data_IF_902804095830
#
_entry.id   IF_902804095830
#
_cell.length_a   1.000
_cell.length_b   1.000
_cell.length_c   1.000
_cell.angle_alpha   90.00
_cell.angle_beta   90.00
_cell.angle_gamma   90.00
#
_symmetry.space_group_name_H-M   'P 1'
#
loop_
_entity.id
_entity.type
_entity.pdbx_description
1 polymer ?
#
# COMPACT_ATOMS: atom_id res chain seq x y z
N UNK A 1 -6.73 -26.40 -24.48
CA UNK A 1 -6.96 -24.91 -24.53
C UNK A 1 -6.45 -24.77 -23.16
N UNK A 2 -5.41 -24.08 -22.27
CA UNK A 2 -5.37 -24.00 -21.02
C UNK A 2 -6.09 -23.10 -20.44
N UNK A 3 -6.78 -23.11 -19.65
CA UNK A 3 -7.82 -21.97 -18.90
C UNK A 3 -6.38 -21.14 -18.56
N UNK A 4 -6.83 -19.84 -18.91
CA UNK A 4 -5.72 -18.89 -17.95
C UNK A 4 -6.43 -19.18 -16.89
N UNK A 5 -5.62 -19.60 -15.95
CA UNK A 5 -5.87 -19.65 -14.19
C UNK A 5 -6.15 -17.93 -13.69
N UNK A 6 -6.78 -17.92 -13.02
CA UNK A 6 -7.56 -16.46 -12.03
C UNK A 6 -6.36 -16.37 -11.25
N UNK A 7 -6.31 -14.65 -11.06
CA UNK A 7 -5.50 -14.67 -10.00
C UNK A 7 -6.34 -14.89 -8.79
N UNK A 8 -5.41 -15.28 -7.45
CA UNK A 8 -6.06 -14.98 -6.24
C UNK A 8 -6.37 -14.30 -5.65
N UNK A 9 -7.47 -14.76 -5.03
CA UNK A 9 -8.02 -13.06 -3.94
C UNK A 9 -6.95 -12.76 -2.95
N UNK A 10 -6.34 -11.71 -2.62
CA UNK A 10 -5.81 -11.01 -1.75
C UNK A 10 -6.86 -11.52 -0.11
N UNK A 11 -6.72 -12.11 0.38
CA UNK A 11 -7.86 -12.36 1.42
C UNK A 11 -6.66 -11.46 2.81
N UNK A 12 -7.42 -11.70 4.13
CA UNK A 12 -7.54 -11.14 5.28
C UNK A 12 -6.08 -11.18 5.40
N UNK A 13 -5.10 -10.03 6.03
CA UNK A 13 -4.37 -10.55 7.13
C UNK A 13 -4.87 -10.71 8.41
N UNK A 14 -5.68 -11.74 8.84
CA UNK A 14 -5.93 -11.53 10.16
C UNK A 14 -5.37 -11.47 11.51
N UNK A 15 -3.67 -11.26 11.37
CA UNK A 15 -2.97 -10.95 12.52
C UNK A 15 -2.84 -9.69 12.23
N UNK A 16 -3.43 -8.77 11.52
CA UNK A 16 -2.75 -7.23 11.60
C UNK A 16 -4.45 -6.70 12.22
N UNK A 17 -4.33 -5.85 13.61
CA UNK A 17 -5.54 -5.85 14.34
C UNK A 17 -5.45 -4.31 15.03
N UNK A 18 -6.28 -3.94 16.05
CA UNK A 18 -5.57 -2.59 16.21
C UNK A 18 -4.45 -1.95 16.66
N UNK A 19 -3.68 -2.95 16.83
CA UNK A 19 -2.05 -2.21 17.96
C UNK A 19 -1.43 -2.21 16.57
N UNK A 20 -1.70 -3.14 15.29
CA UNK A 20 -0.65 -3.40 14.15
C UNK A 20 -1.45 -1.64 13.21
N UNK A 21 -2.68 -1.18 13.01
CA UNK A 21 -3.06 -0.33 12.59
C UNK A 21 -2.21 1.04 13.31
N UNK A 22 -2.43 0.93 15.11
CA UNK A 22 -2.05 2.03 15.61
C UNK A 22 -0.18 2.31 15.18
N UNK A 23 0.09 1.13 15.51
CA UNK A 23 1.85 1.23 14.75
C UNK A 23 2.24 1.66 13.35
N UNK A 24 1.32 1.19 12.49
CA UNK A 24 1.38 1.31 11.09
C UNK A 24 0.81 2.86 10.78
N UNK A 25 0.29 3.78 11.22
CA UNK A 25 -0.40 4.92 11.39
C UNK A 25 0.64 5.84 12.09
N UNK A 26 1.46 4.94 12.80
CA UNK A 26 2.06 6.01 14.31
C UNK A 26 3.35 6.92 13.48
N UNK A 27 3.82 6.96 12.42
CA UNK A 27 4.90 7.73 11.92
C UNK A 27 4.85 7.83 10.26
N UNK A 28 6.02 8.02 9.79
CA UNK A 28 6.50 8.14 8.50
C UNK A 28 7.22 6.86 8.29
N UNK A 29 6.89 6.58 6.63
CA UNK A 29 6.99 5.69 6.05
C UNK A 29 7.80 5.94 4.69
N UNK A 30 9.52 5.34 4.24
CA UNK A 30 9.65 5.61 3.18
C UNK A 30 9.13 4.39 2.51
N UNK A 31 8.93 4.70 0.87
CA UNK A 31 8.46 3.79 0.03
C UNK A 31 10.04 3.67 -1.03
N UNK A 32 10.72 2.04 -0.54
CA UNK A 32 11.81 1.52 -1.24
C UNK A 32 11.37 1.41 -2.89
N UNK A 33 9.91 0.48 -2.77
CA UNK A 33 9.76 -0.01 -4.23
C UNK A 33 8.13 0.42 -4.13
N UNK A 34 7.80 0.66 -5.63
CA UNK A 34 6.14 1.03 -6.01
C UNK A 34 6.58 0.80 -7.12
N UNK A 35 4.84 0.27 -7.57
CA UNK A 35 4.44 -0.12 -8.99
C UNK A 35 3.84 1.71 -9.35
N UNK A 36 4.36 1.86 -10.49
CA UNK A 36 3.76 3.18 -11.25
C UNK A 36 2.75 3.39 -11.09
N UNK A 37 1.79 4.63 -10.45
CA UNK A 37 0.50 4.66 -10.49
C UNK A 37 -0.17 5.39 -11.70
N UNK A 38 -1.34 6.02 -12.04
CA UNK A 38 -1.96 7.01 -12.58
C UNK A 38 -1.33 8.33 -11.80
N UNK A 39 -1.19 8.20 -10.55
CA UNK A 39 -0.92 9.76 -9.95
C UNK A 39 1.01 10.01 -9.74
N UNK A 40 1.18 8.47 -9.57
CA UNK A 40 2.96 8.84 -9.39
C UNK A 40 3.59 8.06 -10.85
N UNK A 41 3.97 8.85 -11.21
CA UNK A 41 4.59 8.12 -12.52
C UNK A 41 6.12 8.23 -12.44
N UNK A 42 6.87 7.19 -13.26
CA UNK A 42 8.23 7.11 -13.00
C UNK A 42 9.02 7.99 -12.47
N UNK A 43 8.63 9.34 -13.59
CA UNK A 43 9.52 10.22 -13.78
C UNK A 43 9.54 11.11 -12.10
N UNK A 44 8.55 10.96 -10.96
CA UNK A 44 8.51 11.31 -10.12
C UNK A 44 8.33 10.78 -8.46
N UNK A 45 8.51 9.23 -9.15
CA UNK A 45 9.16 8.22 -7.98
C UNK A 45 10.53 8.18 -7.20
N UNK A 46 11.06 9.05 -6.78
CA UNK A 46 12.42 8.95 -6.52
C UNK A 46 12.36 8.68 -4.69
N UNK A 47 11.61 9.86 -4.56
CA UNK A 47 11.68 9.57 -2.84
C UNK A 47 10.24 9.99 -2.67
N UNK A 48 9.70 8.98 -2.73
CA UNK A 48 8.12 9.03 -2.05
C UNK A 48 8.27 8.75 -0.59
N UNK A 49 7.18 9.41 0.19
CA UNK A 49 7.27 9.04 1.78
C UNK A 49 5.58 9.15 2.03
N UNK A 50 5.35 8.50 3.15
CA UNK A 50 3.88 8.63 3.60
C UNK A 50 3.64 9.15 4.78
N UNK A 51 3.30 9.75 5.74
CA UNK A 51 2.82 9.67 6.93
C UNK A 51 1.28 10.08 7.39
N UNK A 52 1.26 9.19 8.45
CA UNK A 52 0.26 9.52 8.77
C UNK A 52 -0.28 10.19 9.68
N UNK A 53 -1.74 10.11 9.95
CA UNK A 53 -2.19 11.13 11.13
C UNK A 53 -3.72 10.41 11.62
N UNK A 54 -4.06 10.17 12.87
CA UNK A 54 -5.44 9.65 13.53
C UNK A 54 -6.03 11.18 13.65
N UNK A 55 -7.17 11.22 12.99
CA UNK A 55 -8.24 12.33 13.02
C UNK A 55 -9.51 12.57 13.41
N UNK A 56 -10.30 13.01 14.27
CA UNK A 56 -11.85 12.73 14.35
C UNK A 56 -12.26 12.38 13.14
N UNK A 57 -13.20 11.68 13.31
CA UNK A 57 -13.97 10.92 12.03
C UNK A 57 -14.80 12.26 11.38
N UNK A 58 -14.29 11.76 10.23
CA UNK A 58 -14.68 13.77 9.70
C UNK A 58 -16.24 13.08 8.61
N UNK A 59 -17.00 14.17 8.79
CA UNK A 59 -18.30 13.62 7.53
C UNK A 59 -18.69 13.00 6.62
N UNK A 60 -17.48 12.41 6.34
CA UNK A 60 -17.57 11.23 4.89
C UNK A 60 -16.74 10.01 5.40
N UNK A 61 -16.87 10.02 7.04
CA UNK A 61 -16.30 9.07 7.76
C UNK A 61 -14.73 8.14 7.74
N UNK A 62 -14.25 9.04 7.53
CA UNK A 62 -12.32 9.18 7.85
C UNK A 62 -12.36 9.60 9.26
N UNK A 63 -11.29 8.70 8.93
CA UNK A 63 -10.61 8.76 10.54
C UNK A 63 -9.01 8.89 10.73
N UNK A 64 -8.31 8.88 9.41
CA UNK A 64 -7.16 8.91 9.12
C UNK A 64 -6.60 9.67 8.13
N UNK A 65 -5.71 10.61 8.26
CA UNK A 65 -5.06 11.69 7.20
C UNK A 65 -3.92 10.99 6.41
N UNK A 66 -3.38 10.79 5.32
CA UNK A 66 -2.55 10.10 5.13
C UNK A 66 -1.47 11.34 3.96
N UNK A 67 -0.48 11.93 4.38
CA UNK A 67 0.23 12.95 3.51
C UNK A 67 1.65 11.70 2.53
N UNK A 68 0.66 12.02 1.21
CA UNK A 68 2.43 11.68 0.68
C UNK A 68 2.96 12.65 -0.11
N UNK A 69 4.20 12.28 -0.19
CA UNK A 69 5.11 13.15 -0.69
C UNK A 69 5.70 12.92 -1.81
N UNK A 70 6.27 12.66 -3.01
CA UNK A 70 7.41 12.22 -3.59
C UNK A 70 8.01 13.10 -4.38
N UNK A 71 9.56 12.99 -4.67
CA UNK A 71 10.49 13.80 -5.41
C UNK A 71 10.95 13.41 -6.64
N UNK A 72 10.92 14.36 -7.67
CA UNK A 72 12.05 13.75 -8.69
C UNK A 72 13.55 13.62 -8.82
N UNK A 73 13.94 13.58 -9.97
CA UNK A 73 15.60 13.31 -9.86
C UNK A 73 16.13 15.23 -9.48
N UNK A 74 15.43 15.89 -10.00
CA UNK A 74 15.92 16.96 -9.87
C UNK A 74 15.33 17.72 -8.31
N UNK A 75 14.78 17.24 -7.01
CA UNK A 75 14.02 17.34 -5.91
C UNK A 75 12.81 18.81 -6.26
N UNK A 76 12.27 18.40 -7.36
CA UNK A 76 11.25 19.12 -7.23
C UNK A 76 10.03 18.17 -6.15
N UNK A 77 9.41 18.90 -5.39
CA UNK A 77 8.07 17.66 -4.82
C UNK A 77 6.73 17.72 -5.41
N UNK A 78 6.41 16.83 -5.45
CA UNK A 78 5.20 16.00 -5.58
C UNK A 78 4.05 16.03 -4.48
N UNK A 79 2.69 15.71 -4.39
CA UNK A 79 2.55 15.33 -2.88
C UNK A 79 0.87 15.58 -2.90
N UNK A 80 0.14 15.43 -1.66
CA UNK A 80 -1.05 15.48 -1.38
C UNK A 80 -1.67 15.01 -0.06
N UNK A 81 -2.80 15.19 0.20
CA UNK A 81 -3.38 14.64 1.46
C UNK A 81 -4.64 14.08 0.82
N UNK A 82 -4.44 12.87 1.66
CA UNK A 82 -5.69 12.02 1.46
C UNK A 82 -6.16 11.50 2.85
N UNK A 83 -7.73 11.03 2.55
CA UNK A 83 -8.20 10.35 3.69
C UNK A 83 -8.35 9.49 3.74
N UNK A 84 -8.43 8.06 4.76
CA UNK A 84 -8.05 6.39 5.01
C UNK A 84 -9.21 6.07 6.33
N UNK A 85 -9.82 5.66 5.77
CA UNK A 85 -10.65 4.65 7.18
C UNK A 85 -10.59 3.30 7.07
N UNK A 86 -10.74 2.40 8.14
CA UNK A 86 -10.80 0.83 8.44
C UNK A 86 -12.20 0.46 7.10
N UNK A 87 -12.01 -0.31 6.71
CA UNK A 87 -13.59 -1.04 6.57
C UNK A 87 -13.73 -2.20 7.32
N UNK A 88 -15.06 -2.32 7.67
CA UNK A 88 -15.10 -3.75 8.92
C UNK A 88 -14.40 -4.41 9.36
N UNK A 89 -13.43 -3.66 10.57
CA UNK A 89 -12.03 -3.65 11.01
C UNK A 89 -12.41 -5.15 11.69
N UNK A 90 -13.65 -5.82 11.80
CA UNK A 90 -13.91 -7.25 12.55
C UNK A 90 -13.70 -8.46 11.21
N UNK A 91 -13.97 -7.75 9.78
CA UNK A 91 -14.23 -9.04 8.77
C UNK A 91 -12.73 -8.75 7.98
N UNK A 92 -12.85 -7.77 7.90
CA UNK A 92 -11.31 -7.24 7.30
C UNK A 92 -10.44 -6.08 7.70
N UNK A 93 -9.31 -6.35 8.72
CA UNK A 93 -8.86 -5.67 9.55
C UNK A 93 -7.91 -4.69 8.81
N UNK A 94 -7.32 -5.13 7.77
CA UNK A 94 -5.62 -4.96 7.12
C UNK A 94 -6.62 -4.04 6.00
N UNK A 95 -7.59 -3.63 5.91
CA UNK A 95 -8.42 -3.06 4.76
C UNK A 95 -8.60 -1.66 5.25
N UNK A 96 -8.04 -0.46 4.73
CA UNK A 96 -8.26 0.67 4.06
C UNK A 96 -9.09 1.09 2.90
N UNK A 97 -10.21 1.63 2.70
CA UNK A 97 -10.52 2.54 2.07
C UNK A 97 -9.91 3.74 1.83
N UNK A 98 -9.03 4.44 0.52
CA UNK A 98 -8.35 5.87 0.95
C UNK A 98 -8.84 6.42 -0.06
N UNK A 99 -8.99 7.65 -0.23
CA UNK A 99 -9.33 8.59 -1.19
C UNK A 99 -8.80 10.42 -0.71
N UNK A 100 -9.44 11.62 -1.29
CA UNK A 100 -9.29 12.53 -1.37
C UNK A 100 -10.37 13.01 -0.21
N UNK A 101 -10.21 13.52 0.71
CA UNK A 101 -10.59 13.59 2.27
C UNK A 101 -12.25 14.44 1.93
N UNK A 102 -12.43 15.31 0.64
CA UNK A 102 -13.38 15.76 0.13
C UNK A 102 -14.57 14.76 -0.65
N UNK A 103 -14.05 13.44 -1.18
CA UNK A 103 -14.79 12.42 -1.72
C UNK A 103 -15.58 11.62 -0.52
N UNK A 104 -16.99 11.44 -1.04
CA UNK A 104 -17.67 10.01 -0.35
C UNK A 104 -16.39 8.80 -0.04
N UNK A 105 -16.67 8.53 0.93
CA UNK A 105 -16.06 7.19 1.28
C UNK A 105 -16.40 5.74 0.46
N UNK A 106 -17.50 6.07 -0.06
CA UNK A 106 -18.27 4.62 -1.02
C UNK A 106 -17.38 4.60 -2.45
N UNK A 107 -16.93 5.78 -2.73
CA UNK A 107 -15.40 6.49 -4.00
C UNK A 107 -14.57 5.97 -4.00
N UNK A 108 -13.77 5.75 -2.36
CA UNK A 108 -12.68 5.40 -1.98
C UNK A 108 -12.03 4.19 -2.70
N UNK A 109 -10.28 4.17 -2.74
CA UNK A 109 -10.00 3.34 -3.42
C UNK A 109 -9.77 1.94 -1.98
N UNK A 110 -9.87 0.34 -2.25
CA UNK A 110 -9.44 -0.07 -1.38
C UNK A 110 -8.07 -0.43 -1.14
N UNK A 111 -7.39 -0.60 -0.32
CA UNK A 111 -5.86 -0.48 0.45
C UNK A 111 -5.82 -1.82 1.08
N UNK A 112 -5.13 -2.23 1.23
CA UNK A 112 -4.63 -3.67 1.87
C UNK A 112 -3.53 -4.03 2.35
N UNK A 113 -2.99 -3.67 3.92
CA UNK A 113 -1.70 -3.73 4.47
C UNK A 113 -1.88 -5.35 4.69
N UNK A 114 -0.89 -6.30 3.44
CA UNK A 114 -0.56 -7.96 3.46
C UNK A 114 0.19 -8.10 4.43
N UNK A 115 1.29 -7.48 4.65
CA UNK A 115 2.08 -7.77 5.47
C UNK A 115 2.75 -6.63 6.69
N UNK A 116 2.55 -7.11 7.70
CA UNK A 116 3.25 -5.66 8.79
C UNK A 116 4.02 -6.36 9.32
N UNK A 117 5.46 -6.05 9.66
CA UNK A 117 6.33 -6.61 10.70
C UNK A 117 6.47 -5.56 11.69
N UNK A 118 6.04 -5.47 12.71
CA UNK A 118 6.08 -4.46 13.90
C UNK A 118 7.55 -5.13 14.25
N UNK A 119 8.70 -4.22 15.30
CA UNK A 119 9.67 -4.11 15.85
C UNK A 119 9.58 -5.25 16.89
N UNK A 120 9.61 -6.20 16.49
CA UNK A 120 9.95 -7.48 17.26
C UNK A 120 11.19 -8.26 17.24
N UNK A 121 12.34 -7.89 18.20
CA UNK A 121 13.36 -8.18 18.64
C UNK A 121 14.72 -8.02 17.88
N UNK A 122 15.02 -7.56 16.36
CA UNK A 122 16.41 -7.42 16.17
C UNK A 122 16.07 -6.65 14.29
N UNK A 123 15.10 -6.31 13.80
CA UNK A 123 14.73 -6.32 12.49
C UNK A 123 13.77 -4.46 12.45
N UNK A 124 14.33 -4.23 11.30
CA UNK A 124 13.78 -2.93 10.57
C UNK A 124 11.87 -3.31 10.58
N UNK A 125 10.85 -2.07 10.91
CA UNK A 125 9.74 -2.31 10.38
C UNK A 125 9.26 -2.04 9.10
N UNK A 126 8.58 -2.92 8.72
CA UNK A 126 8.29 -3.04 7.13
C UNK A 126 7.05 -3.27 7.04
N UNK A 127 6.29 -3.03 6.14
CA UNK A 127 4.97 -3.58 5.39
C UNK A 127 5.24 -3.84 4.02
N UNK A 128 4.24 -4.66 4.11
CA UNK A 128 3.68 -4.80 2.13
C UNK A 128 2.23 -4.48 1.62
N UNK A 129 2.14 -4.03 0.71
CA UNK A 129 1.22 -3.44 0.71
C UNK A 129 0.17 -3.27 -1.28
N UNK A 130 -0.78 -3.84 -1.25
CA UNK A 130 -1.31 -3.70 -2.58
C UNK A 130 -2.54 -2.79 -2.45
N UNK A 131 -3.12 -2.00 -3.79
CA UNK A 131 -3.84 -1.50 -3.96
C UNK A 131 -4.81 -1.85 -5.03
N UNK A 132 -6.39 -2.35 -4.72
CA UNK A 132 -6.59 -2.95 -5.23
C UNK A 132 -6.71 -4.71 -5.03
N UNK A 133 -7.89 -5.77 -5.62
CA UNK A 133 -7.63 -6.84 -5.92
C UNK A 133 -6.70 -7.16 -7.21
N UNK A 134 -5.74 -7.98 -7.42
CA UNK A 134 -4.88 -8.03 -8.25
C UNK A 134 -5.52 -9.08 -9.34
N UNK A 135 -6.04 -8.48 -10.81
CA UNK A 135 -6.73 -8.93 -11.86
C UNK A 135 -6.75 -9.47 -12.98
N UNK A 136 -5.34 -9.15 -12.93
CA UNK A 136 -4.03 -9.00 -14.30
C UNK A 136 -3.25 -10.26 -14.13
N UNK A 137 -3.18 -11.51 -14.69
CA UNK A 137 -2.31 -12.20 -14.92
C UNK A 137 -1.05 -11.70 -15.68
N UNK A 138 -0.24 -11.81 -15.52
CA UNK A 138 1.03 -12.06 -16.27
C UNK A 138 2.30 -13.47 -15.96
N UNK A 139 3.04 -13.53 -16.72
CA UNK A 139 4.03 -14.38 -16.70
C UNK A 139 4.71 -14.34 -14.91
N UNK A 140 5.21 -13.66 -14.64
CA UNK A 140 5.31 -13.78 -13.30
C UNK A 140 4.80 -13.64 -11.90
N UNK A 141 3.39 -13.75 -12.20
CA UNK A 141 2.09 -13.46 -11.47
C UNK A 141 1.08 -12.90 -11.52
N UNK A 142 0.52 -11.77 -10.58
CA UNK A 142 -0.68 -11.01 -11.07
C UNK A 142 -0.73 -9.70 -10.43
N UNK A 143 -0.78 -8.80 -11.27
CA UNK A 143 -1.00 -7.34 -10.88
C UNK A 143 -2.30 -6.90 -10.83
N UNK A 144 -2.91 -5.73 -9.58
CA UNK A 144 -3.18 -4.84 -10.14
C UNK A 144 -3.35 -4.00 -11.64
N UNK A 145 -5.03 -3.50 -11.89
CA UNK A 145 -4.84 -2.83 -12.63
C UNK A 145 -5.32 -1.33 -11.91
N UNK A 146 -4.03 -0.56 -13.03
CA UNK A 146 -4.31 1.28 -12.34
C UNK A 146 -5.73 1.57 -12.97
N UNK A 147 -6.74 1.76 -12.36
CA UNK A 147 -7.93 2.67 -12.68
C UNK A 147 -7.68 4.26 -12.15
N UNK A 148 -8.13 5.15 -12.99
CA UNK A 148 -8.66 6.71 -13.47
C UNK A 148 -9.27 6.89 -12.17
N UNK A 149 -10.46 5.96 -12.02
CA UNK A 149 -11.72 6.84 -11.19
C UNK A 149 -11.43 6.55 -9.95
N UNK A 150 -11.16 5.17 -9.62
CA UNK A 150 -10.76 4.67 -7.89
C UNK A 150 -9.32 4.75 -7.53
N UNK A 151 -8.53 5.18 -8.12
CA UNK A 151 -7.06 5.30 -7.35
C UNK A 151 -6.52 4.17 -6.95
N UNK A 152 -7.01 2.71 -7.62
CA UNK A 152 -7.00 1.60 -6.92
C UNK A 152 -5.93 0.98 -7.84
N UNK A 153 -4.52 0.63 -7.77
CA UNK A 153 -3.74 0.14 -8.47
C UNK A 153 -2.42 0.45 -8.10
N UNK A 154 -1.77 -0.69 -7.74
CA UNK A 154 -0.01 -0.60 -6.97
C UNK A 154 -0.12 -1.88 -6.41
N UNK A 155 1.36 -1.87 -6.42
CA UNK A 155 2.10 -2.90 -4.91
C UNK A 155 3.31 -1.77 -4.56
N UNK A 156 3.41 -1.82 -3.11
CA UNK A 156 4.51 -0.78 -2.19
C UNK A 156 4.86 -1.60 -1.19
N UNK A 157 6.18 -1.34 -1.14
CA UNK A 157 7.52 -2.28 -0.18
C UNK A 157 7.60 -0.63 0.88
N UNK A 158 7.04 -0.57 1.96
CA UNK A 158 7.30 0.66 2.43
C UNK A 158 8.66 0.07 3.86
N UNK A 159 9.51 1.12 4.68
CA UNK A 159 9.93 0.82 5.85
C UNK A 159 10.13 1.70 6.34
N UNK A 160 10.30 1.81 7.36
CA UNK A 160 10.80 2.98 8.47
C UNK A 160 12.26 3.34 8.32
N UNK A 161 12.75 2.83 7.67
CA UNK A 161 14.14 3.46 7.72
C UNK A 161 14.31 4.10 5.88
N UNK A 162 14.60 5.22 6.59
CA UNK A 162 15.28 5.91 4.75
C UNK A 162 16.58 5.03 4.25
N UNK A 163 17.35 4.86 4.91
CA UNK A 163 18.33 3.95 4.21
C UNK A 163 17.88 2.63 3.51
N UNK A 164 18.23 2.11 2.17
CA UNK A 164 17.95 1.52 1.21
C UNK A 164 18.38 0.05 2.11
N UNK A 165 17.29 -0.98 2.26
CA UNK A 165 18.29 -2.26 2.38
C UNK A 165 17.44 -3.08 1.35
N UNK A 166 18.50 -3.61 0.77
CA UNK A 166 18.12 -4.77 -0.16
C UNK A 166 18.32 -5.89 -0.66
N UNK A 167 18.76 -6.36 1.03
CA UNK A 167 18.17 -7.64 1.36
C UNK A 167 16.75 -7.89 1.84
N UNK A 168 16.30 -6.93 2.38
CA UNK A 168 14.98 -6.93 3.10
C UNK A 168 14.31 -6.45 2.38
N UNK A 169 14.43 -6.08 1.11
CA UNK A 169 13.30 -5.95 -0.32
C UNK A 169 13.25 -7.00 -0.58
N UNK A 170 14.40 -7.90 -0.98
CA UNK A 170 14.69 -8.79 -1.85
C UNK A 170 13.20 -10.15 -1.05
N UNK A 171 13.51 -9.89 0.41
CA UNK A 171 13.00 -10.86 1.35
C UNK A 171 11.12 -10.19 1.10
N UNK A 172 11.24 -9.13 1.11
CA UNK A 172 9.11 -8.53 0.85
C UNK A 172 9.34 -9.32 -0.39
N UNK A 173 9.67 -9.06 -1.54
CA UNK A 173 9.39 -9.63 -2.76
C UNK A 173 9.25 -10.77 -3.04
N UNK A 174 9.95 -11.91 -1.92
CA UNK A 174 9.71 -13.24 -2.11
C UNK A 174 8.59 -13.72 -1.67
N UNK A 175 7.84 -12.52 -0.50
CA UNK A 175 7.01 -13.19 0.39
C UNK A 175 5.48 -12.69 -0.47
N UNK A 176 6.28 -11.92 -1.13
CA UNK A 176 4.59 -11.13 -2.21
C UNK A 176 4.39 -12.07 -3.16
N UNK A 177 5.32 -12.68 -3.72
CA UNK A 177 5.52 -13.86 -4.61
C UNK A 177 4.61 -15.76 -4.22
N UNK A 178 5.70 -15.49 -2.97
CA UNK A 178 5.35 -17.04 -2.78
C UNK A 178 4.05 -17.35 -1.61
N UNK A 179 3.46 -15.91 -1.05
CA UNK A 179 1.72 -16.25 -0.51
C UNK A 179 1.01 -15.39 -0.89
N UNK A 180 1.01 -14.59 -2.17
CA UNK A 180 0.11 -13.60 -2.36
C UNK A 180 0.24 -14.14 -4.64
N UNK A 181 1.18 -14.66 -5.07
CA UNK A 181 1.05 -14.73 -6.29
C UNK A 181 1.47 -13.18 -7.28
N UNK A 182 2.07 -12.28 -6.69
CA UNK A 182 2.22 -10.84 -6.86
C UNK A 182 3.17 -10.66 -7.85
N UNK A 183 3.11 -10.15 -9.20
CA UNK A 183 3.93 -9.85 -9.76
C UNK A 183 4.75 -8.56 -9.32
N UNK A 184 5.99 -8.87 -9.10
CA UNK A 184 7.07 -7.83 -8.01
C UNK A 184 7.67 -7.34 -9.34
N UNK A 185 7.92 -7.54 -10.32
CA UNK A 185 8.43 -6.67 -12.11
C UNK A 185 7.99 -5.71 -12.35
N UNK A 186 6.81 -5.18 -11.59
CA UNK A 186 6.50 -3.78 -11.71
C UNK A 186 6.76 -2.86 -10.78
N UNK A 187 7.78 -3.76 -9.97
CA UNK A 187 7.86 -2.66 -8.64
C UNK A 187 9.35 -1.53 -8.40
#
# INVERSE_FOLDING_TARGET
MQEEEACPRIGKNTNFNQESLAAYVSGEWYVHEQAVTTYLPEERNYCVTASYKQIPRTFWGYTIEVNNQAKNANGETFGGILAAAQTNPQEDPSKLEVAPGFLPRFLAGPYWVLEFQQEEEDGEEWALIVGGQPNVRTENGCKTKNRFITSSGGLWIFTRSSERNDDLIAKIKTIAVDKYELDTTVL
#
